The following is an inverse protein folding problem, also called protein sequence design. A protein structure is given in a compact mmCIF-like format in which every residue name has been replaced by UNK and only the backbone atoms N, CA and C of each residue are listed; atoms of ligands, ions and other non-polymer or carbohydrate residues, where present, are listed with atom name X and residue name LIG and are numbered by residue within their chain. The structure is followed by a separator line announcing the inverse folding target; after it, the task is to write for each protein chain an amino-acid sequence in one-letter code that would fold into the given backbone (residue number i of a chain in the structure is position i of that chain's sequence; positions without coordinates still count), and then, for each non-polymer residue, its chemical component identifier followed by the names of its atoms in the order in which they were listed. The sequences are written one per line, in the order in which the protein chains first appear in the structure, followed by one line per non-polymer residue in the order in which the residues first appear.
data_IF_735843328945
#
_entry.id   IF_735843328945
#
_cell.length_a   1.000
_cell.length_b   1.000
_cell.length_c   1.000
_cell.angle_alpha   90.00
_cell.angle_beta   90.00
_cell.angle_gamma   90.00
#
_symmetry.space_group_name_H-M   'P 1'
#
loop_
_entity.id
_entity.type
_entity.pdbx_description
1 polymer ?
#
# COMPACT_ATOMS: atom_id res chain seq x y z
N UNK A 1 -16.38 13.55 -3.18
CA UNK A 1 -16.18 13.59 -3.25
C UNK A 1 -15.15 13.35 -4.09
N UNK A 2 -15.05 13.51 -4.11
CA UNK A 2 -13.93 13.08 -4.97
C UNK A 2 -12.91 13.00 -4.56
N UNK A 3 -13.10 13.47 -3.51
CA UNK A 3 -11.80 12.95 -2.73
C UNK A 3 -10.90 11.60 -3.10
N UNK A 4 -11.64 10.80 -3.65
CA UNK A 4 -10.76 9.46 -4.27
C UNK A 4 -9.74 9.95 -5.07
N UNK A 5 -10.24 10.88 -6.04
CA UNK A 5 -9.18 10.81 -6.82
C UNK A 5 -8.06 11.70 -6.40
N UNK A 6 -7.91 12.68 -5.07
CA UNK A 6 -7.25 13.16 -4.73
C UNK A 6 -6.20 12.51 -2.81
N UNK A 7 -6.91 11.19 -3.30
CA UNK A 7 -6.43 10.40 -2.07
C UNK A 7 -5.00 9.90 -2.30
N UNK A 8 -3.96 10.05 -1.93
CA UNK A 8 -2.55 10.18 -2.15
C UNK A 8 -2.14 8.82 -1.11
N UNK A 9 -1.35 8.47 -1.26
CA UNK A 9 -1.02 6.55 -0.97
C UNK A 9 -0.34 7.60 0.73
N UNK A 10 0.16 8.10 1.28
CA UNK A 10 0.32 8.43 2.58
C UNK A 10 -1.49 8.67 3.17
N UNK A 11 -1.78 9.94 2.41
CA UNK A 11 -3.19 9.61 3.23
C UNK A 11 -4.31 8.77 3.59
N UNK A 12 -4.04 7.57 2.43
CA UNK A 12 -4.70 6.32 2.55
C UNK A 12 -4.09 5.56 3.43
N UNK A 13 -2.90 5.87 3.90
CA UNK A 13 -2.11 4.39 4.51
C UNK A 13 -2.39 5.29 6.10
N UNK A 14 -2.66 6.79 6.22
CA UNK A 14 -2.33 7.24 7.70
C UNK A 14 -3.63 7.04 7.88
N UNK A 15 -5.11 7.19 7.07
CA UNK A 15 -6.11 6.73 7.72
C UNK A 15 -6.53 5.33 8.05
N UNK A 16 -6.08 4.57 7.22
CA UNK A 16 -6.26 3.23 7.86
C UNK A 16 -5.77 2.43 9.02
N UNK A 17 -4.66 3.67 9.15
CA UNK A 17 -3.63 3.64 10.74
C UNK A 17 -4.39 3.82 11.46
N UNK A 18 -4.93 5.27 11.36
CA UNK A 18 -5.86 6.03 12.20
C UNK A 18 -6.65 5.01 13.08
N UNK A 19 -7.84 4.82 11.79
CA UNK A 19 -9.19 3.47 12.20
C UNK A 19 -8.83 2.04 12.89
N UNK A 20 -7.25 1.90 12.99
CA UNK A 20 -6.87 0.92 13.67
C UNK A 20 -7.48 -0.35 12.54
N UNK A 21 -7.07 -0.57 11.93
CA UNK A 21 -7.52 -1.60 10.60
C UNK A 21 -6.92 -2.86 11.15
N UNK A 22 -7.34 -3.68 11.49
CA UNK A 22 -6.62 -5.03 11.83
C UNK A 22 -6.82 -5.95 10.32
N UNK A 23 -7.36 -5.87 9.47
CA UNK A 23 -7.46 -6.54 8.51
C UNK A 23 -6.91 -6.11 7.06
N UNK A 24 -6.29 -4.98 7.08
CA UNK A 24 -5.82 -4.42 5.96
C UNK A 24 -4.52 -4.70 5.74
N UNK A 25 -4.05 -4.80 4.71
CA UNK A 25 -2.33 -5.39 4.10
C UNK A 25 -2.05 -3.90 2.94
N UNK A 26 -0.92 -3.29 3.06
CA UNK A 26 -0.34 -2.89 1.85
C UNK A 26 0.07 -3.66 1.00
N UNK A 27 0.40 -3.64 -0.09
CA UNK A 27 0.78 -4.50 -1.26
C UNK A 27 1.88 -3.59 -1.86
N UNK A 28 3.58 -3.69 -1.67
CA UNK A 28 4.44 -2.82 -1.95
C UNK A 28 5.31 -3.95 -3.15
N UNK A 29 5.60 -2.98 -3.93
CA UNK A 29 6.43 -3.75 -5.25
C UNK A 29 7.69 -4.24 -4.44
N UNK A 30 8.22 -5.34 -4.61
CA UNK A 30 9.67 -6.32 -4.29
C UNK A 30 10.18 -6.95 -5.08
N UNK A 31 11.02 -6.25 -6.22
CA UNK A 31 11.98 -7.54 -6.58
C UNK A 31 12.42 -8.46 -6.48
N UNK A 32 12.76 -8.96 -5.29
CA UNK A 32 13.48 -10.12 -4.50
C UNK A 32 12.28 -10.79 -4.70
N UNK A 33 11.34 -10.77 -4.58
CA UNK A 33 10.27 -11.70 -4.71
C UNK A 33 9.51 -12.28 -6.28
N UNK A 34 8.76 -13.64 -6.32
CA UNK A 34 9.19 -14.42 -7.58
C UNK A 34 7.65 -13.40 -8.13
N UNK A 35 6.90 -12.93 -7.18
CA UNK A 35 5.89 -12.22 -7.59
C UNK A 35 6.08 -10.86 -8.23
N UNK A 36 6.82 -10.49 -7.36
CA UNK A 36 7.50 -9.10 -8.14
C UNK A 36 6.39 -8.16 -6.57
N UNK A 37 5.55 -8.30 -5.74
CA UNK A 37 4.92 -7.51 -5.07
C UNK A 37 5.06 -8.14 -3.30
N UNK A 38 4.52 -7.60 -2.78
CA UNK A 38 4.92 -8.36 -1.05
C UNK A 38 3.83 -7.64 -0.11
N UNK A 39 2.92 -8.40 0.77
CA UNK A 39 1.62 -7.83 1.36
C UNK A 39 2.50 -7.86 2.38
N UNK A 40 2.12 -6.81 3.23
CA UNK A 40 2.46 -6.48 4.47
C UNK A 40 0.77 -5.81 5.07
N UNK A 41 0.83 -6.96 6.79
CA UNK A 41 -0.01 -6.28 7.19
C UNK A 41 0.27 -4.89 7.75
N UNK A 42 -1.17 -4.54 7.58
CA UNK A 42 -0.88 -2.42 8.17
C UNK A 42 -0.74 -2.41 9.58
N UNK A 43 -1.10 -3.17 10.58
CA UNK A 43 -0.88 -3.42 11.58
C UNK A 43 0.69 -3.30 12.28
N UNK A 44 1.78 -3.98 11.00
CA UNK A 44 2.54 -3.63 11.62
C UNK A 44 3.64 -2.39 11.02
N UNK A 45 2.82 -1.63 10.82
CA UNK A 45 3.33 -0.09 9.62
C UNK A 45 3.29 0.62 10.36
N UNK A 46 4.22 1.73 10.45
CA UNK A 46 4.33 3.30 10.65
C UNK A 46 4.71 4.09 9.57
N UNK A 47 3.94 5.19 9.82
CA UNK A 47 4.14 6.10 8.83
C UNK A 47 5.41 6.99 9.29
N UNK A 48 6.65 7.33 8.41
CA UNK A 48 7.25 8.36 9.14
C UNK A 48 8.19 9.01 7.84
N UNK A 49 7.71 10.13 7.21
CA UNK A 49 7.75 11.09 6.28
C UNK A 49 7.20 10.23 5.34
N UNK A 50 7.58 9.98 4.33
CA UNK A 50 7.67 9.65 2.74
C UNK A 50 7.82 8.30 2.93
N UNK A 51 8.13 7.32 4.26
CA UNK A 51 8.38 5.97 4.12
C UNK A 51 7.08 5.33 5.29
N UNK A 52 7.23 3.81 4.40
CA UNK A 52 6.46 3.03 5.66
C UNK A 52 7.64 2.26 6.42
N UNK A 53 7.67 2.31 7.54
CA UNK A 53 8.67 1.75 8.88
C UNK A 53 8.12 0.53 9.00
N UNK A 54 8.44 -0.96 8.81
CA UNK A 54 8.10 -1.90 9.07
C UNK A 54 9.64 -2.51 9.65
N UNK A 55 9.38 -2.56 11.39
CA UNK A 55 10.61 -2.82 11.75
C UNK A 55 11.72 -2.02 11.84
N UNK A 56 13.04 -2.56 11.60
CA UNK A 56 13.97 -1.58 11.05
C UNK A 56 14.22 -1.51 9.54
N UNK A 57 13.14 -1.63 8.82
CA UNK A 57 12.92 -1.62 7.34
C UNK A 57 12.15 -0.35 6.51
N UNK A 58 12.81 0.17 5.82
CA UNK A 58 12.44 1.46 5.30
C UNK A 58 11.64 1.34 3.88
N UNK A 59 10.40 1.24 3.43
CA UNK A 59 9.97 1.59 2.42
C UNK A 59 9.55 2.64 1.78
N UNK A 60 9.69 3.16 0.97
CA UNK A 60 9.34 4.41 -0.04
C UNK A 60 7.69 4.25 -0.27
N UNK A 61 6.99 5.03 -0.16
CA UNK A 61 5.39 5.11 -0.29
C UNK A 61 5.11 5.36 -1.99
N UNK A 62 6.01 5.21 -2.50
CA UNK A 62 5.78 5.20 -4.00
C UNK A 62 5.82 3.59 -3.90
N UNK A 63 6.35 2.68 -3.66
CA UNK A 63 6.61 1.43 -3.90
C UNK A 63 5.15 0.76 -3.52
N UNK A 64 3.97 1.41 -2.80
CA UNK A 64 2.96 1.19 -2.36
C UNK A 64 2.17 1.30 -3.89
N UNK A 65 0.87 0.08 -4.12
CA UNK A 65 0.87 -0.19 -4.87
C UNK A 65 -0.66 -0.12 -4.94
N UNK A 66 -1.07 -1.11 -3.87
CA UNK A 66 -2.47 -1.22 -3.31
C UNK A 66 -2.63 -1.29 -1.80
N UNK A 67 -3.67 -1.16 -1.37
CA UNK A 67 -4.28 -1.11 0.26
C UNK A 67 -5.46 -2.40 0.26
N UNK A 68 -5.12 -3.22 0.56
CA UNK A 68 -6.71 -4.33 0.74
C UNK A 68 -6.99 -4.06 2.27
N UNK A 69 -8.36 -4.48 2.67
CA UNK A 69 -9.11 -4.42 3.36
C UNK A 69 -9.78 -5.79 3.37
N UNK A 70 -9.65 -6.83 4.34
CA UNK A 70 -10.47 -7.84 4.14
C UNK A 70 -10.38 -8.61 2.96
N UNK A 71 -9.71 -8.56 2.18
CA UNK A 71 -8.85 -9.31 0.89
C UNK A 71 -9.93 -8.21 -0.06
N UNK A 72 -10.29 -7.55 -0.06
CA UNK A 72 -10.62 -6.39 -0.85
C UNK A 72 -9.86 -5.00 -1.24
N UNK A 73 -9.53 -4.83 -2.37
CA UNK A 73 -9.12 -3.78 -2.89
C UNK A 73 -9.82 -2.45 -2.41
N UNK A 74 -9.47 -1.11 -1.42
CA UNK A 74 -9.78 -0.11 -1.03
C UNK A 74 -9.02 0.94 -1.23
N UNK A 75 -7.80 0.62 -1.77
CA UNK A 75 -6.84 1.90 -2.41
C UNK A 75 -5.54 1.44 -3.69
N UNK A 76 -6.17 1.51 -4.49
CA UNK A 76 -5.10 1.27 -5.48
C UNK A 76 -4.34 2.67 -6.60
N UNK A 77 -3.01 2.07 -6.14
CA UNK A 77 -2.10 3.50 -7.67
C UNK A 77 -2.90 3.49 -8.57
N UNK A 78 -2.85 4.66 -9.24
CA UNK A 78 -3.98 4.65 -10.29
C UNK A 78 -2.73 4.97 -11.00
N UNK A 79 -2.82 4.11 -13.06
CA UNK A 79 -2.21 4.07 -13.22
C UNK A 79 -0.38 3.38 -13.19
N UNK A 80 -0.54 2.31 -12.55
CA UNK A 80 -0.05 1.15 -12.09
C UNK A 80 0.63 0.64 -13.21
N UNK A 81 1.70 0.79 -13.39
CA UNK A 81 2.30 -0.12 -14.37
C UNK A 81 2.24 -1.72 -14.21
N UNK A 82 1.95 -2.23 -12.86
CA UNK A 82 2.42 -3.26 -12.34
C UNK A 82 1.53 -4.26 -13.45
N UNK A 83 0.35 -3.66 -13.40
CA UNK A 83 -0.68 -4.83 -13.74
C UNK A 83 -1.20 -4.50 -15.13
N UNK A 84 0.12 -3.95 -15.83
CA UNK A 84 0.11 -4.65 -17.56
C UNK A 84 0.60 -5.52 -17.67
N UNK A 85 1.40 -6.13 -17.08
CA UNK A 85 1.84 -7.40 -16.98
C UNK A 85 0.68 -8.37 -16.66
N UNK A 86 -0.29 -8.42 -16.68
CA UNK A 86 -1.36 -8.94 -16.11
C UNK A 86 -2.59 -9.01 -17.46
N UNK A 87 -2.66 -7.83 -17.85
CA UNK A 87 -3.12 -7.97 -18.94
C UNK A 87 -2.42 -7.79 -20.18
N UNK A 88 -1.37 -8.28 -20.21
CA UNK A 88 -0.38 -8.58 -21.00
C UNK A 88 -0.40 -10.17 -21.59
#
# INVERSE_FOLDING_TARGET
MDATGKDTIKSAVKRYIYEGCENCVVVVLDRALPSGMREIPLALVKVFGDYLVIGEVLIPMHRVVEIRKGGKTVWRRRGSVYRSSSGG
#
